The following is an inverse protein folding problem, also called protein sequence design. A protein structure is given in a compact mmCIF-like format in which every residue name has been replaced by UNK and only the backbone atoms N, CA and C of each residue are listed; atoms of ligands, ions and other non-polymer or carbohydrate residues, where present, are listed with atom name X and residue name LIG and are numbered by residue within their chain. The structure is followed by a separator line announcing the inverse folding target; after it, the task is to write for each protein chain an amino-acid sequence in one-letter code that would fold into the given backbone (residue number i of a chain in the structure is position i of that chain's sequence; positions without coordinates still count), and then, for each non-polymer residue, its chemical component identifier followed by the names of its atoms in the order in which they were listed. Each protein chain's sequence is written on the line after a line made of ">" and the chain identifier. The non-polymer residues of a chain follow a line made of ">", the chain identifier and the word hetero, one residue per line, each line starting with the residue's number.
data_IF_452097017513
#
_entry.id   IF_452097017513
#
_cell.length_a   1.000
_cell.length_b   1.000
_cell.length_c   1.000
_cell.angle_alpha   90.00
_cell.angle_beta   90.00
_cell.angle_gamma   90.00
#
_symmetry.space_group_name_H-M   'P 1'
#
loop_
_entity.id
_entity.type
_entity.pdbx_description
1 polymer ?
#
# COMPACT_ATOMS: atom_id res chain seq x y z
N UNK A 1 5.21 -13.43 20.23
CA UNK A 1 6.16 -14.11 20.93
C UNK A 1 5.95 -15.86 20.56
N UNK A 2 7.14 -16.89 21.79
CA UNK A 2 6.50 -18.32 20.92
C UNK A 2 5.94 -18.64 22.04
N UNK A 3 5.92 -20.33 22.11
CA UNK A 3 5.14 -20.95 23.48
C UNK A 3 5.75 -21.12 24.65
N UNK A 4 7.66 -20.83 24.57
CA UNK A 4 7.75 -20.93 25.51
C UNK A 4 8.49 -19.59 26.11
N UNK A 5 8.23 -19.40 27.34
CA UNK A 5 7.93 -18.43 28.33
C UNK A 5 9.46 -17.57 27.74
N UNK A 6 9.28 -15.89 27.87
CA UNK A 6 10.71 -15.29 28.20
C UNK A 6 11.25 -15.28 26.55
N UNK A 7 10.43 -16.24 25.20
CA UNK A 7 11.36 -16.32 23.82
C UNK A 7 10.51 -16.02 22.65
N UNK A 8 10.61 -14.63 21.95
CA UNK A 8 10.26 -14.45 21.11
C UNK A 8 10.73 -14.72 19.54
N UNK A 9 10.26 -14.70 19.11
CA UNK A 9 10.73 -14.92 17.30
C UNK A 9 10.35 -14.02 16.52
N UNK A 10 10.67 -13.55 15.86
CA UNK A 10 10.86 -12.04 14.84
C UNK A 10 11.72 -12.51 13.38
N UNK A 11 11.04 -11.88 12.26
CA UNK A 11 11.38 -12.23 11.08
C UNK A 11 10.95 -13.01 10.15
N UNK A 12 11.53 -13.81 9.09
CA UNK A 12 11.91 -15.01 8.07
C UNK A 12 11.20 -16.45 9.00
N UNK A 13 12.20 -16.38 10.07
CA UNK A 13 11.81 -17.72 11.07
C UNK A 13 10.38 -18.08 11.66
N UNK A 14 9.31 -16.82 11.28
CA UNK A 14 8.01 -17.00 11.80
C UNK A 14 6.97 -17.60 11.23
N UNK A 15 7.25 -17.24 9.72
CA UNK A 15 7.04 -17.75 8.09
C UNK A 15 5.99 -16.73 8.03
N UNK A 16 5.57 -15.71 8.59
CA UNK A 16 4.99 -14.78 7.98
C UNK A 16 5.34 -14.29 6.69
N UNK A 17 5.57 -12.77 6.55
CA UNK A 17 5.89 -11.86 5.81
C UNK A 17 7.38 -11.86 5.69
N UNK A 18 7.95 -12.63 4.75
CA UNK A 18 9.45 -12.52 4.66
C UNK A 18 9.77 -11.65 4.06
N UNK A 19 9.97 -10.22 4.88
CA UNK A 19 10.55 -8.96 4.28
C UNK A 19 11.08 -8.35 5.19
N UNK A 20 12.32 -7.50 5.36
CA UNK A 20 13.15 -6.85 6.56
C UNK A 20 12.71 -6.08 6.96
N UNK A 21 11.92 -5.18 6.30
CA UNK A 21 10.76 -4.34 7.33
C UNK A 21 9.55 -4.66 7.74
N UNK A 22 9.52 -5.71 7.66
CA UNK A 22 8.73 -6.30 8.79
C UNK A 22 9.03 -7.01 9.58
N UNK A 23 10.65 -8.02 9.32
CA UNK A 23 11.28 -7.95 10.71
C UNK A 23 11.52 -6.90 11.10
N UNK A 24 11.92 -5.80 10.95
CA UNK A 24 12.16 -4.59 11.79
C UNK A 24 10.68 -4.32 12.53
N UNK A 25 9.87 -4.09 12.25
CA UNK A 25 8.15 -3.95 12.77
C UNK A 25 8.68 -5.04 13.89
N UNK A 26 8.37 -6.01 13.88
CA UNK A 26 8.06 -7.10 14.87
C UNK A 26 9.38 -7.02 15.74
N UNK A 27 10.58 -6.83 15.52
CA UNK A 27 11.94 -7.07 16.58
C UNK A 27 11.44 -5.11 17.46
N UNK A 28 10.83 -4.15 17.01
CA UNK A 28 10.29 -3.54 17.29
C UNK A 28 9.10 -3.42 18.86
N UNK A 29 8.48 -4.18 18.43
CA UNK A 29 7.07 -4.64 18.67
C UNK A 29 7.80 -5.75 20.21
N UNK A 30 8.53 -6.79 19.48
CA UNK A 30 9.20 -7.77 20.73
C UNK A 30 9.61 -6.97 21.59
N UNK A 31 10.52 -6.04 21.61
CA UNK A 31 11.30 -4.69 22.84
C UNK A 31 10.58 -4.66 23.06
N UNK A 32 9.37 -3.68 23.04
CA UNK A 32 8.74 -3.13 23.78
C UNK A 32 7.57 -3.88 24.49
N UNK A 33 7.32 -5.31 24.05
CA UNK A 33 6.53 -5.95 25.04
C UNK A 33 7.84 -6.75 25.85
N UNK A 34 8.87 -7.14 25.80
CA UNK A 34 10.05 -7.24 26.60
C UNK A 34 10.10 -5.87 27.65
N UNK A 35 10.65 -4.62 27.45
CA UNK A 35 10.15 -3.48 27.76
C UNK A 35 9.30 -3.24 29.35
N UNK A 36 8.15 -4.10 28.95
CA UNK A 36 6.43 -4.21 29.44
C UNK A 36 5.73 -3.00 29.51
N UNK A 37 6.14 -2.53 27.42
CA UNK A 37 5.08 -1.57 27.53
C UNK A 37 3.70 -2.01 26.49
N UNK A 38 2.53 -1.95 27.22
CA UNK A 38 1.38 -2.49 26.17
C UNK A 38 1.14 -2.27 24.68
N UNK A 39 1.95 -2.58 23.97
CA UNK A 39 2.37 -3.03 22.57
C UNK A 39 1.58 -3.81 22.22
N UNK A 40 0.62 -4.39 20.91
CA UNK A 40 -0.12 -5.03 20.41
C UNK A 40 0.10 -5.76 19.43
N UNK A 41 0.79 -7.62 19.20
CA UNK A 41 1.26 -7.78 18.36
C UNK A 41 0.71 -7.71 16.86
N UNK A 42 0.82 -8.05 15.20
CA UNK A 42 0.32 -7.57 14.23
C UNK A 42 -0.54 -9.04 14.05
N UNK A 43 -1.70 -8.19 13.87
CA UNK A 43 -2.67 -9.61 13.42
C UNK A 43 -2.61 -10.17 12.24
N UNK A 44 -3.64 -11.09 11.22
CA UNK A 44 -2.96 -11.73 9.67
C UNK A 44 -3.71 -10.16 8.99
N UNK A 45 -4.53 -9.45 9.50
CA UNK A 45 -4.93 -8.16 8.44
C UNK A 45 -3.85 -7.25 8.78
N UNK A 46 -3.43 -6.91 9.41
CA UNK A 46 -2.27 -6.19 9.68
C UNK A 46 -0.92 -6.27 8.70
N UNK A 47 -0.82 -7.60 8.30
CA UNK A 47 0.41 -8.13 7.69
C UNK A 47 -0.23 -8.57 6.07
N UNK A 48 -1.40 -8.37 5.81
CA UNK A 48 -1.84 -7.56 4.52
C UNK A 48 -1.65 -6.45 3.94
N UNK A 49 -1.48 -5.56 4.90
CA UNK A 49 -1.33 -3.84 4.58
C UNK A 49 -0.17 -3.68 4.68
N UNK A 50 0.98 -4.68 5.17
CA UNK A 50 1.99 -4.10 4.83
C UNK A 50 2.73 -4.14 3.46
N UNK A 51 3.71 -2.89 3.42
CA UNK A 51 3.91 -2.97 1.86
C UNK A 51 4.99 -4.26 1.42
N UNK A 52 4.79 -4.26 0.37
CA UNK A 52 5.58 -5.50 -0.43
C UNK A 52 6.15 -4.54 -1.55
N UNK A 53 7.34 -4.54 -1.93
CA UNK A 53 8.32 -3.72 -2.66
C UNK A 53 8.73 -4.94 -3.63
N UNK A 54 8.99 -4.72 -4.67
CA UNK A 54 9.59 -6.26 -6.30
C UNK A 54 10.60 -4.79 -6.54
N UNK A 55 12.20 -4.99 -6.93
CA UNK A 55 13.50 -3.87 -7.05
C UNK A 55 13.58 -4.58 -8.58
N UNK A 56 12.51 -4.51 -9.56
CA UNK A 56 12.78 -5.16 -10.88
C UNK A 56 12.92 -4.13 -11.81
N UNK A 57 12.83 -4.32 -13.39
CA UNK A 57 12.36 -2.95 -14.00
C UNK A 57 11.38 -3.27 -14.74
N UNK A 58 10.09 -2.77 -14.96
CA UNK A 58 9.95 -1.81 -14.39
C UNK A 58 9.31 -2.49 -12.67
N UNK A 59 9.46 -1.38 -11.83
CA UNK A 59 9.38 -2.01 -10.43
C UNK A 59 7.92 -2.23 -9.97
N UNK A 60 8.02 -2.98 -8.65
CA UNK A 60 6.25 -3.30 -8.69
C UNK A 60 6.31 -3.10 -7.48
N UNK A 61 4.95 -2.76 -7.00
CA UNK A 61 4.88 -2.25 -5.23
C UNK A 61 3.34 -2.63 -5.09
N UNK A 62 2.97 -3.14 -4.09
CA UNK A 62 1.19 -3.25 -3.40
C UNK A 62 0.87 -3.69 -2.14
N UNK A 63 0.48 -3.24 -1.37
CA UNK A 63 -0.46 -3.36 -0.52
C UNK A 63 -2.21 -3.88 -0.65
N UNK A 64 -2.11 -4.45 0.77
CA UNK A 64 -4.23 -5.02 0.83
C UNK A 64 -3.90 -5.84 0.39
N UNK A 65 -5.71 -6.02 -0.30
CA UNK A 65 -6.38 -6.92 -1.15
C UNK A 65 -6.49 -6.45 -2.66
N UNK A 66 -6.04 -7.94 -3.16
CA UNK A 66 -6.87 -7.97 -4.95
C UNK A 66 -8.23 -7.32 -5.19
N UNK A 67 -8.43 -7.16 -6.31
CA UNK A 67 -9.80 -7.07 -6.34
C UNK A 67 -10.86 -8.34 -5.76
N UNK A 68 -10.40 -9.81 -6.49
CA UNK A 68 -10.59 -11.03 -6.09
C UNK A 68 -10.88 -10.98 -4.62
N UNK A 69 -9.75 -10.65 -3.75
CA UNK A 69 -9.47 -11.16 -2.50
C UNK A 69 -11.46 -10.09 -1.84
N UNK A 70 -10.81 -8.78 -2.37
CA UNK A 70 -12.27 -8.47 -1.43
C UNK A 70 -13.51 -8.60 -1.68
N UNK A 71 -13.62 -8.95 -3.11
CA UNK A 71 -14.95 -9.91 -3.28
C UNK A 71 -14.84 -10.96 -2.66
N UNK A 72 -14.06 -11.70 -2.35
CA UNK A 72 -14.45 -12.82 -1.56
C UNK A 72 -14.74 -12.82 -0.25
N UNK A 73 -14.30 -11.76 0.07
CA UNK A 73 -14.33 -11.08 1.32
C UNK A 73 -15.61 -10.57 1.73
N UNK A 74 -16.46 -10.37 0.68
CA UNK A 74 -17.90 -9.85 0.66
C UNK A 74 -17.98 -8.10 0.39
N UNK A 75 -16.97 -7.25 -0.01
CA UNK A 75 -16.88 -6.39 -0.20
C UNK A 75 -17.62 -5.60 -1.71
N UNK A 76 -18.13 -4.61 -1.69
CA UNK A 76 -18.66 -4.06 -2.98
C UNK A 76 -17.38 -2.65 -3.08
N UNK A 77 -16.85 -3.32 -4.14
CA UNK A 77 -15.77 -2.24 -4.62
C UNK A 77 -15.79 -1.26 -5.54
N UNK A 78 -15.19 -0.19 -5.43
CA UNK A 78 -14.53 0.83 -6.87
C UNK A 78 -13.26 0.42 -6.55
N UNK A 79 -12.94 1.24 -7.91
CA UNK A 79 -11.39 0.43 -8.87
C UNK A 79 -11.05 1.89 -9.52
N UNK A 80 -9.95 2.42 -9.03
CA UNK A 80 -9.40 3.36 -9.95
C UNK A 80 -8.03 3.08 -10.64
N UNK A 81 -8.03 3.69 -11.81
CA UNK A 81 -6.30 3.38 -12.25
C UNK A 81 -6.22 4.26 -13.19
N UNK A 82 -4.76 4.22 -13.07
CA UNK A 82 -4.14 5.61 -13.90
C UNK A 82 -2.70 5.10 -14.28
N UNK A 83 -2.61 4.97 -16.14
CA UNK A 83 -1.41 4.84 -16.59
C UNK A 83 0.01 5.67 -16.64
N UNK A 84 0.99 5.48 -16.40
CA UNK A 84 2.17 6.39 -16.32
C UNK A 84 2.01 7.10 -17.60
N UNK A 85 1.65 7.00 -18.71
CA UNK A 85 1.68 7.46 -20.28
C UNK A 85 1.20 8.24 -20.18
N UNK A 86 0.21 8.89 -19.12
CA UNK A 86 -0.57 10.04 -19.07
C UNK A 86 -0.17 10.88 -18.01
N UNK A 87 1.04 10.34 -17.26
CA UNK A 87 1.71 11.83 -16.44
C UNK A 87 2.99 12.44 -16.94
N UNK A 88 2.70 13.52 -16.63
CA UNK A 88 3.85 14.34 -17.48
C UNK A 88 5.43 13.95 -17.26
N UNK A 89 5.70 13.59 -15.74
CA UNK A 89 6.90 13.27 -14.93
C UNK A 89 7.61 12.02 -16.01
N UNK A 90 6.64 10.88 -15.93
CA UNK A 90 6.85 9.35 -16.86
C UNK A 90 7.07 10.15 -18.31
N UNK A 91 6.40 10.52 -18.82
CA UNK A 91 6.65 11.04 -20.49
C UNK A 91 8.35 11.81 -20.69
N UNK A 92 8.53 12.80 -19.84
CA UNK A 92 10.07 13.39 -19.49
C UNK A 92 11.13 12.44 -19.22
N UNK A 93 10.64 11.39 -18.29
CA UNK A 93 11.96 10.61 -17.71
C UNK A 93 11.89 9.49 -19.18
N UNK A 94 11.32 9.60 -20.27
CA UNK A 94 10.84 8.32 -20.93
C UNK A 94 10.53 6.65 -20.10
N UNK A 95 9.62 7.39 -19.11
CA UNK A 95 9.34 5.78 -18.04
C UNK A 95 8.29 5.57 -18.41
N UNK A 96 7.50 5.23 -19.04
CA UNK A 96 5.77 5.43 -19.34
C UNK A 96 4.75 3.84 -19.44
N UNK A 97 5.88 2.94 -18.81
CA UNK A 97 5.38 1.71 -18.91
C UNK A 97 4.87 1.68 -17.38
N UNK A 98 3.34 1.10 -17.45
CA UNK A 98 3.02 0.95 -16.00
C UNK A 98 1.83 1.27 -15.58
N UNK A 99 1.06 1.30 -14.43
CA UNK A 99 0.10 1.66 -13.85
C UNK A 99 -0.40 1.69 -12.45
N UNK A 100 -0.95 2.35 -12.32
CA UNK A 100 -1.44 2.68 -10.47
C UNK A 100 -2.94 2.26 -10.35
N UNK A 101 -2.84 1.39 -9.58
CA UNK A 101 -4.63 0.86 -9.24
C UNK A 101 -4.83 1.22 -7.71
N UNK A 102 -5.89 1.20 -7.38
CA UNK A 102 -6.59 1.59 -6.09
C UNK A 102 -8.31 1.00 -6.06
N UNK A 103 -8.17 -0.02 -5.02
CA UNK A 103 -9.48 -0.60 -5.00
C UNK A 103 -9.90 -0.56 -3.65
N UNK A 104 -11.03 0.64 -3.67
CA UNK A 104 -11.74 1.07 -2.16
C UNK A 104 -13.43 -0.19 -1.84
N UNK A 105 -13.65 0.31 -1.07
CA UNK A 105 -14.76 0.09 -0.25
C UNK A 105 -16.11 1.05 -0.92
N UNK A 106 -16.71 0.61 -2.05
CA UNK A 106 -17.35 1.11 -2.11
C UNK A 106 -18.85 2.11 -1.43
N UNK A 107 -18.74 1.77 -0.51
CA UNK A 107 -19.92 1.72 1.04
C UNK A 107 -19.27 3.12 1.51
N UNK A 108 -17.45 3.06 2.22
CA UNK A 108 -16.89 3.71 3.08
C UNK A 108 -16.14 4.68 2.44
N UNK A 109 -15.80 4.20 1.40
CA UNK A 109 -14.86 4.99 0.49
C UNK A 109 -12.79 4.44 1.20
N UNK A 110 -12.76 3.58 1.94
CA UNK A 110 -11.64 2.62 2.56
C UNK A 110 -11.20 1.96 1.82
N UNK A 111 -9.31 2.25 1.67
CA UNK A 111 -8.44 1.60 0.98
C UNK A 111 -8.20 0.16 1.20
N UNK A 112 -9.09 -0.96 0.35
CA UNK A 112 -9.10 -1.71 0.82
C UNK A 112 -7.32 -2.85 -0.16
N UNK A 113 -6.88 -1.97 -1.16
CA UNK A 113 -5.79 -2.16 -1.55
C UNK A 113 -4.93 -1.22 -2.78
N UNK A 114 -3.83 -1.68 -2.73
CA UNK A 114 -3.42 -0.74 -4.04
C UNK A 114 -2.16 -1.82 -4.20
N UNK A 115 -1.90 -1.66 -5.69
CA UNK A 115 -1.11 -2.21 -7.00
C UNK A 115 -0.34 -1.33 -8.06
N UNK A 116 0.75 -1.50 -7.84
CA UNK A 116 1.13 -0.68 -8.93
C UNK A 116 2.40 -1.59 -9.56
N UNK A 117 2.64 -0.85 -11.24
CA UNK A 117 3.68 -1.13 -11.98
C UNK A 117 4.24 -0.04 -12.52
N UNK A 118 5.26 0.15 -12.58
CA UNK A 118 6.25 1.65 -12.88
C UNK A 118 7.41 1.80 -12.19
N UNK A 119 7.93 3.04 -12.54
CA UNK A 119 9.03 3.87 -12.42
C UNK A 119 8.49 4.11 -10.87
N UNK A 120 9.50 4.09 -10.26
CA UNK A 120 9.87 4.13 -8.81
C UNK A 120 9.03 4.12 -7.65
N UNK A 121 7.78 3.01 -8.11
CA UNK A 121 6.07 2.77 -7.46
C UNK A 121 6.49 2.15 -5.72
N UNK A 122 7.99 1.75 -5.75
CA UNK A 122 8.64 1.11 -4.43
C UNK A 122 8.88 2.31 -3.61
N UNK A 123 8.67 3.95 -3.64
CA UNK A 123 9.25 4.55 -3.17
C UNK A 123 7.52 5.72 -3.09
N UNK A 124 6.90 5.28 -4.17
CA UNK A 124 5.36 5.80 -4.22
C UNK A 124 4.34 5.02 -3.35
N UNK A 125 4.29 4.22 -2.80
CA UNK A 125 3.57 3.01 -2.32
C UNK A 125 3.22 3.81 -0.62
N UNK A 126 4.73 4.20 0.03
CA UNK A 126 4.00 4.67 1.82
C UNK A 126 2.90 5.50 1.74
N UNK A 127 2.31 6.07 0.76
CA UNK A 127 0.98 7.54 1.36
C UNK A 127 0.15 6.42 1.12
N UNK A 128 0.43 5.24 0.41
CA UNK A 128 -1.14 4.91 0.93
C UNK A 128 -0.94 4.18 2.30
N UNK A 129 0.23 3.63 2.39
CA UNK A 129 0.24 2.85 3.38
C UNK A 129 0.14 4.06 4.69
N UNK A 130 0.49 5.30 4.85
CA UNK A 130 0.07 6.18 5.79
C UNK A 130 -1.32 6.24 5.64
N UNK A 131 -1.95 6.36 4.43
CA UNK A 131 -3.70 6.65 3.83
C UNK A 131 -4.12 6.02 5.23
N UNK A 132 -3.75 4.49 4.71
CA UNK A 132 -4.90 3.27 5.53
C UNK A 132 -4.51 3.05 6.86
N UNK A 133 -3.15 3.07 7.69
CA UNK A 133 -2.85 3.25 8.74
C UNK A 133 -3.68 4.29 9.52
N UNK A 134 -3.32 5.33 9.47
CA UNK A 134 -5.04 6.47 9.60
C UNK A 134 -6.06 6.73 9.28
N UNK A 135 -6.41 5.56 8.53
CA UNK A 135 -7.88 5.34 8.58
C UNK A 135 -8.71 6.44 6.98
N UNK A 136 -8.04 6.79 6.61
CA UNK A 136 -8.15 7.99 5.30
C UNK A 136 -8.41 6.60 4.52
N UNK A 137 -9.40 7.73 3.40
CA UNK A 137 -10.09 7.10 2.35
C UNK A 137 -9.38 7.34 1.00
N UNK A 138 -9.94 7.12 -0.37
CA UNK A 138 -9.39 7.24 -1.46
C UNK A 138 -9.39 8.89 -2.21
N UNK A 139 -10.58 9.40 -1.57
CA UNK A 139 -10.97 10.39 -1.25
C UNK A 139 -9.77 11.92 -0.81
N UNK A 140 -9.37 11.80 0.55
CA UNK A 140 -8.26 12.43 0.98
C UNK A 140 -6.84 12.36 -0.08
N UNK A 141 -6.14 11.49 -0.40
CA UNK A 141 -5.39 11.16 -1.61
C UNK A 141 -5.53 12.12 -3.11
N UNK A 142 -6.94 11.98 -3.22
CA UNK A 142 -7.39 12.34 -4.78
C UNK A 142 -7.64 14.16 -4.69
N UNK A 143 -7.70 13.99 -3.56
CA UNK A 143 -7.59 16.09 -2.76
C UNK A 143 -6.42 16.74 -2.36
N UNK A 144 -5.59 15.86 -2.45
CA UNK A 144 -4.17 16.31 -1.88
C UNK A 144 -3.65 16.65 -3.06
N UNK A 145 -3.00 18.30 -3.15
CA UNK A 145 -2.10 18.45 -3.56
C UNK A 145 -0.96 18.14 -4.01
N UNK A 146 -0.97 17.23 -4.89
CA UNK A 146 0.16 16.59 -5.90
C UNK A 146 1.29 17.71 -6.56
N UNK A 147 2.56 17.61 -5.98
CA UNK A 147 3.47 19.19 -6.94
C UNK A 147 3.79 18.71 -8.31
N UNK A 148 3.36 19.22 -9.50
CA UNK A 148 3.82 19.53 -10.46
C UNK A 148 4.89 19.87 -11.51
N UNK A 149 5.67 18.79 -12.33
CA UNK A 149 5.48 17.44 -12.76
C UNK A 149 6.10 16.67 -11.99
N UNK A 150 5.35 15.53 -11.23
CA UNK A 150 5.93 14.42 -10.42
C UNK A 150 5.62 13.02 -10.77
N UNK A 151 6.19 11.92 -10.21
CA UNK A 151 5.45 11.04 -10.49
C UNK A 151 4.25 10.54 -9.67
N UNK A 152 4.28 11.00 -8.44
CA UNK A 152 3.19 11.12 -7.36
C UNK A 152 1.91 11.68 -7.95
N UNK A 153 1.67 12.68 -8.83
CA UNK A 153 0.55 12.82 -9.10
C UNK A 153 -0.40 11.46 -9.98
N UNK A 154 0.49 10.70 -10.03
CA UNK A 154 -0.46 9.24 -10.90
C UNK A 154 -1.33 8.50 -9.66
N UNK A 155 -1.12 9.02 -7.90
CA UNK A 155 -1.22 8.54 -7.10
C UNK A 155 -3.03 8.95 -6.82
N UNK A 156 -2.96 10.53 -6.76
CA UNK A 156 -4.08 11.37 -7.01
C UNK A 156 -5.09 10.61 -7.86
N UNK A 157 -4.25 10.86 -9.33
CA UNK A 157 -4.86 10.12 -10.46
C UNK A 157 -6.00 9.32 -10.40
N UNK A 158 -5.67 7.93 -9.79
CA UNK A 158 -5.82 6.91 -9.73
C UNK A 158 -6.91 7.04 -8.66
N UNK A 159 -6.80 7.64 -7.69
CA UNK A 159 -7.27 8.08 -6.30
C UNK A 159 -8.78 8.33 -7.01
N UNK A 160 -8.68 9.39 -7.93
CA UNK A 160 -9.91 10.05 -8.59
C UNK A 160 -10.61 9.15 -9.49
N UNK A 161 -9.83 8.40 -9.83
CA UNK A 161 -10.38 6.88 -10.77
C UNK A 161 -11.04 6.58 -9.91
N UNK A 162 -10.87 6.08 -8.63
CA UNK A 162 -11.74 5.48 -8.09
C UNK A 162 -13.60 5.89 -7.94
N UNK A 163 -14.24 7.13 -7.77
CA UNK A 163 -15.33 7.77 -8.07
C UNK A 163 -15.69 7.95 -9.44
N UNK A 164 -14.42 7.38 -10.50
CA UNK A 164 -14.35 7.85 -12.00
C UNK A 164 -14.55 9.45 -12.48
N UNK A 165 -13.25 9.97 -11.68
CA UNK A 165 -13.48 11.31 -12.03
C UNK A 165 -11.91 11.79 -12.45
N UNK A 166 -10.98 11.16 -12.56
CA UNK A 166 -9.85 11.14 -12.88
C UNK A 166 -9.84 12.07 -14.01
N UNK A 167 -8.71 13.30 -13.79
CA UNK A 167 -7.97 14.29 -14.52
C UNK A 167 -8.34 14.44 -15.77
N UNK A 168 -7.00 13.70 -16.17
CA UNK A 168 -5.88 13.28 -17.47
C UNK A 168 -5.98 11.89 -18.25
N UNK A 169 -7.01 11.20 -18.00
CA UNK A 169 -7.59 9.88 -18.51
C UNK A 169 -9.06 10.01 -18.90
#
# INVERSE_FOLDING_TARGET
>A
RTNVPGIYAVGDVTGKLMLAHVASAMGMVAAEQIAGQETQGFSDDDYLFMPRAVYCQPQVASMGLSEKQAVERGYEISVGRFPFIANGKALGLNEKNGWVKVIADQRYGEILGVHMIGPEVTELLPEFVLAHNNELTAHEIARSVHAHPTLSEVLMEAAHGVDGQAIHI
#
